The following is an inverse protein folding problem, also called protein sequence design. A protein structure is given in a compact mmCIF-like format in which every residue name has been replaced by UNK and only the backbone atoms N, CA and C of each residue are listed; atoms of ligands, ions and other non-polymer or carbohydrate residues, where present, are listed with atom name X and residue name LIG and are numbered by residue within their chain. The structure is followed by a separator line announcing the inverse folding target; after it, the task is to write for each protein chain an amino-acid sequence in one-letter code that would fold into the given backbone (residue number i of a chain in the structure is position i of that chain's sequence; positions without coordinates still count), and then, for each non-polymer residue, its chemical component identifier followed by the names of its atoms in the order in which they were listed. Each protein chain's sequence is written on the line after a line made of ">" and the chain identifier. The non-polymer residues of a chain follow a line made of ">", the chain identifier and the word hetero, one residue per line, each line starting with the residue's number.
data_IF_966351046597
#
_entry.id   IF_966351046597
#
_cell.length_a   1.000
_cell.length_b   1.000
_cell.length_c   1.000
_cell.angle_alpha   90.00
_cell.angle_beta   90.00
_cell.angle_gamma   90.00
#
_symmetry.space_group_name_H-M   'P 1'
#
loop_
_entity.id
_entity.type
_entity.pdbx_description
1 polymer ?
#
# COMPACT_ATOMS: atom_id res chain seq x y z
N UNK A 1 -23.40 7.96 -9.78
CA UNK A 1 -22.88 7.80 -10.18
C UNK A 1 -22.25 6.63 -10.62
N UNK A 2 -22.80 5.47 -11.40
CA UNK A 2 -22.51 4.22 -11.72
C UNK A 2 -21.14 4.00 -10.88
N UNK A 3 -20.84 3.29 -10.63
CA UNK A 3 -18.99 2.61 -10.26
C UNK A 3 -19.15 1.23 -11.23
N UNK A 4 -18.08 1.70 -12.67
CA UNK A 4 -17.69 1.13 -13.61
C UNK A 4 -17.08 -0.34 -13.24
N UNK A 5 -17.58 -1.40 -12.02
CA UNK A 5 -17.18 -2.45 -11.70
C UNK A 5 -16.46 -2.71 -12.97
N UNK A 6 -14.61 -2.69 -12.79
CA UNK A 6 -13.65 -3.62 -13.50
C UNK A 6 -13.68 -4.94 -13.35
N UNK A 7 -13.87 -6.05 -14.19
CA UNK A 7 -13.73 -7.28 -13.72
C UNK A 7 -12.41 -7.62 -13.15
N UNK A 8 -12.51 -7.87 -11.97
CA UNK A 8 -11.02 -8.67 -12.05
C UNK A 8 -10.12 -9.42 -12.43
N UNK A 9 -9.25 -9.10 -12.57
CA UNK A 9 -8.25 -9.73 -13.87
C UNK A 9 -7.54 -10.91 -13.48
N UNK A 10 -7.93 -11.66 -14.16
CA UNK A 10 -6.91 -13.56 -14.30
C UNK A 10 -5.62 -13.31 -13.15
N UNK A 11 -4.78 -12.19 -13.65
CA UNK A 11 -3.07 -12.37 -13.15
C UNK A 11 -3.06 -10.39 -13.24
N UNK A 12 -2.30 -9.93 -12.47
CA UNK A 12 -1.48 -8.67 -12.69
C UNK A 12 0.02 -9.14 -12.54
N UNK A 13 0.75 -8.54 -13.87
CA UNK A 13 1.85 -8.68 -14.39
C UNK A 13 2.61 -7.15 -14.53
N UNK A 14 3.37 -6.93 -13.64
CA UNK A 14 4.00 -5.59 -13.92
C UNK A 14 5.28 -5.61 -13.93
N UNK A 15 5.83 -4.58 -14.78
CA UNK A 15 7.63 -4.42 -14.64
C UNK A 15 8.01 -4.09 -13.38
N UNK A 16 9.28 -4.16 -12.94
CA UNK A 16 9.52 -3.30 -11.93
C UNK A 16 9.57 -1.73 -11.90
N UNK A 17 9.32 -1.28 -10.84
CA UNK A 17 8.26 0.26 -10.34
C UNK A 17 7.16 0.35 -11.78
N UNK A 18 6.49 -0.71 -12.19
CA UNK A 18 4.96 -0.08 -12.47
C UNK A 18 4.38 -0.56 -12.07
N UNK A 19 2.89 0.19 -12.34
CA UNK A 19 1.85 0.52 -10.60
C UNK A 19 1.28 1.77 -11.33
N UNK A 20 0.12 2.31 -10.27
CA UNK A 20 0.11 3.65 -10.24
C UNK A 20 0.85 4.59 -9.32
N UNK A 21 0.99 5.42 -9.58
CA UNK A 21 2.32 6.02 -8.69
C UNK A 21 1.44 7.12 -8.25
N UNK A 22 1.58 6.89 -7.15
CA UNK A 22 0.95 8.23 -5.78
C UNK A 22 2.01 8.69 -5.10
N UNK A 23 1.48 10.15 -4.31
CA UNK A 23 2.52 10.77 -3.34
C UNK A 23 1.13 10.34 -2.18
N UNK A 24 2.02 10.19 -1.30
CA UNK A 24 1.40 9.96 0.32
C UNK A 24 2.43 10.35 0.88
N UNK A 25 1.73 11.79 2.16
CA UNK A 25 2.78 12.14 3.36
C UNK A 25 4.23 12.83 2.63
N UNK A 26 4.08 12.94 1.23
CA UNK A 26 5.13 13.63 0.69
C UNK A 26 6.29 12.55 0.44
N UNK A 27 5.67 11.21 0.50
CA UNK A 27 6.72 10.04 -0.47
C UNK A 27 6.36 9.45 -1.47
N UNK A 28 6.71 8.78 -2.31
CA UNK A 28 6.57 8.15 -3.45
C UNK A 28 5.19 7.09 -2.81
N UNK A 29 4.56 6.63 -3.71
CA UNK A 29 3.86 5.10 -3.49
C UNK A 29 3.66 4.87 -4.98
N UNK A 30 3.80 3.07 -5.27
CA UNK A 30 3.28 2.15 -6.20
C UNK A 30 2.33 1.74 -5.98
N UNK A 31 1.33 1.67 -6.43
CA UNK A 31 -0.10 0.74 -6.36
C UNK A 31 0.33 -0.61 -7.17
N UNK A 32 0.77 -1.53 -6.58
CA UNK A 32 0.54 -3.09 -7.86
C UNK A 32 -0.84 -3.72 -7.87
N UNK A 33 -1.56 -3.90 -7.17
CA UNK A 33 -2.48 -4.04 -7.09
C UNK A 33 -3.82 -3.40 -5.99
N UNK A 34 -4.31 -2.89 -6.63
CA UNK A 34 -5.38 -1.80 -5.43
C UNK A 34 -7.14 -2.55 -5.95
N UNK A 35 -7.85 -2.04 -5.61
CA UNK A 35 -9.62 -2.62 -5.42
C UNK A 35 -9.98 -3.07 -6.52
N UNK A 36 -9.23 -1.93 -7.66
CA UNK A 36 -10.16 -2.52 -9.39
C UNK A 36 -9.40 -3.49 -9.56
N UNK A 37 -8.42 -4.32 -9.19
CA UNK A 37 -7.55 -5.64 -9.66
C UNK A 37 -8.20 -6.32 -8.74
N UNK A 38 -8.27 -6.33 -7.47
CA UNK A 38 -8.41 -7.51 -6.52
C UNK A 38 -9.75 -7.92 -6.29
N UNK A 39 -11.17 -6.88 -6.33
CA UNK A 39 -12.64 -6.82 -6.33
C UNK A 39 -12.27 -6.52 -4.45
N UNK A 40 -10.97 -5.87 -3.87
CA UNK A 40 -11.04 -4.77 -2.69
C UNK A 40 -10.34 -5.93 -1.49
N UNK A 41 -10.47 -7.38 -1.24
CA UNK A 41 -9.65 -7.97 0.03
C UNK A 41 -8.08 -7.65 0.01
N UNK A 42 -7.08 -7.00 -0.44
CA UNK A 42 -6.05 -7.19 -0.60
C UNK A 42 -6.07 -6.07 -1.62
N UNK A 43 -4.95 -4.92 -1.00
CA UNK A 43 -3.77 -4.29 -1.74
C UNK A 43 -2.45 -4.44 -1.62
N UNK A 44 -1.98 -4.05 -2.77
CA UNK A 44 -0.11 -4.45 -2.48
C UNK A 44 0.24 -2.85 -3.07
N UNK A 45 1.47 -2.60 -2.71
CA UNK A 45 1.61 -1.24 -2.91
C UNK A 45 3.47 -1.09 -2.61
N UNK A 46 4.12 -0.81 -3.16
CA UNK A 46 5.69 -0.30 -2.89
C UNK A 46 5.78 0.96 -2.28
N UNK A 47 6.30 1.12 -1.52
CA UNK A 47 7.07 3.22 -1.00
C UNK A 47 8.29 2.91 -0.91
N UNK A 48 8.36 4.51 -1.28
CA UNK A 48 10.20 4.52 -0.84
C UNK A 48 9.99 5.99 0.16
N UNK A 49 10.86 6.03 1.06
CA UNK A 49 10.86 6.91 2.65
C UNK A 49 12.34 7.46 2.35
N UNK A 50 12.48 8.78 2.92
CA UNK A 50 13.42 9.23 3.24
C UNK A 50 13.77 9.18 4.90
N UNK A 51 14.88 9.01 4.69
CA UNK A 51 14.84 8.74 6.48
C UNK A 51 14.44 10.19 7.46
N UNK A 52 14.26 9.73 7.89
CA UNK A 52 13.18 10.67 8.96
C UNK A 52 11.71 10.49 8.57
N UNK A 53 11.02 10.31 7.48
CA UNK A 53 10.12 10.29 7.22
C UNK A 53 9.21 9.01 8.60
N UNK A 54 7.83 9.70 8.94
CA UNK A 54 7.09 8.94 9.40
C UNK A 54 5.59 9.00 9.34
N UNK A 55 5.16 8.30 9.93
CA UNK A 55 3.30 7.96 9.92
C UNK A 55 3.09 8.76 11.19
N UNK A 56 1.75 9.26 11.24
CA UNK A 56 0.87 9.33 12.30
C UNK A 56 0.66 8.92 13.17
N UNK A 57 0.71 8.17 14.14
CA UNK A 57 0.54 7.11 15.10
C UNK A 57 -1.30 6.83 14.64
N UNK A 58 -1.73 5.65 14.51
CA UNK A 58 -3.01 5.51 14.18
C UNK A 58 -3.25 4.14 14.34
N UNK A 59 -4.68 3.72 13.92
CA UNK A 59 -5.10 1.83 14.47
C UNK A 59 -6.25 1.60 12.96
N UNK A 60 -5.91 0.30 12.21
CA UNK A 60 -6.83 -0.03 11.71
C UNK A 60 -7.69 -0.61 12.15
N UNK A 61 -9.12 -0.32 12.04
CA UNK A 61 -10.05 -0.84 12.61
C UNK A 61 -10.60 -2.40 11.25
N UNK A 62 -10.64 -2.78 10.81
CA UNK A 62 -11.38 -3.18 9.63
C UNK A 62 -9.86 -3.63 8.87
N UNK A 63 -8.95 -3.33 8.56
CA UNK A 63 -7.97 -4.07 7.76
C UNK A 63 -6.71 -4.46 8.53
N UNK A 64 -5.82 -5.60 8.44
CA UNK A 64 -4.53 -5.61 8.56
C UNK A 64 -3.52 -4.87 7.41
N UNK A 65 -2.83 -4.44 8.46
CA UNK A 65 -1.02 -4.07 7.42
C UNK A 65 -0.05 -4.86 7.80
N UNK A 66 0.82 -4.94 6.51
CA UNK A 66 1.74 -5.94 6.59
C UNK A 66 3.03 -5.74 6.02
N UNK A 67 4.37 -5.35 6.92
CA UNK A 67 5.58 -4.52 5.93
C UNK A 67 6.49 -5.17 5.95
N UNK A 68 7.31 -5.78 4.50
CA UNK A 68 8.15 -6.35 3.97
C UNK A 68 8.88 -5.29 3.31
N UNK A 69 10.69 -5.12 4.21
CA UNK A 69 11.75 -4.44 3.83
C UNK A 69 12.53 -4.80 2.47
N UNK A 70 12.30 -4.46 1.94
CA UNK A 70 13.29 -4.29 0.63
C UNK A 70 15.00 -3.99 0.80
N UNK A 71 14.68 -3.07 0.72
CA UNK A 71 15.96 -2.27 1.27
C UNK A 71 16.19 -1.09 2.09
N UNK A 72 16.95 -1.12 3.02
CA UNK A 72 17.07 0.13 4.35
C UNK A 72 16.95 -0.65 5.35
N UNK A 73 16.75 0.18 6.38
CA UNK A 73 16.22 -0.29 7.80
C UNK A 73 15.11 0.30 8.02
N UNK A 74 14.01 -0.01 8.81
CA UNK A 74 12.37 0.63 9.09
C UNK A 74 12.86 0.33 10.65
N UNK A 75 12.25 0.96 11.57
CA UNK A 75 11.54 0.79 13.00
C UNK A 75 10.10 1.14 12.92
N UNK A 76 9.69 -0.19 13.23
CA UNK A 76 8.29 0.48 13.61
C UNK A 76 7.52 0.33 14.96
N UNK A 77 6.98 1.54 15.11
CA UNK A 77 6.35 1.84 16.53
C UNK A 77 5.07 0.94 16.58
N UNK A 78 4.82 -0.16 17.38
CA UNK A 78 3.15 -0.68 17.57
C UNK A 78 2.81 -0.89 19.28
N UNK A 79 1.60 0.02 19.11
CA UNK A 79 1.25 0.77 20.38
C UNK A 79 -0.04 -0.82 20.73
N UNK A 80 0.03 -1.33 21.58
CA UNK A 80 -1.04 -2.56 21.80
C UNK A 80 -2.31 -1.54 22.66
N UNK A 81 -3.18 -1.54 21.94
CA UNK A 81 -4.34 -1.12 22.52
C UNK A 81 -4.70 -2.02 23.73
N UNK A 82 -5.05 -1.91 25.07
CA UNK A 82 -5.71 -2.52 26.02
C UNK A 82 -7.08 -2.62 25.77
#
# INVERSE_FOLDING_TARGET
>A
MEEENKPSVDGIILPPGGGNALQVLGNPWTIKAGIEDTGGPLAVMEGSFRPGSDAPAHVHHRHEETFYVLEGDFAFQVVRKR
#
